data_IF_525116793304
#
_entry.id   IF_525116793304
#
_cell.length_a   1.000
_cell.length_b   1.000
_cell.length_c   1.000
_cell.angle_alpha   90.00
_cell.angle_beta   90.00
_cell.angle_gamma   90.00
#
_symmetry.space_group_name_H-M   'P 1'
#
loop_
_entity.id
_entity.type
_entity.pdbx_description
1 polymer ?
#
# COMPACT_ATOMS: atom_id res chain seq x y z
N UNK A 1 -19.18 -8.27 -2.55
CA UNK A 1 -18.58 -8.78 -2.93
C UNK A 1 -18.70 -8.72 -4.27
N UNK A 2 -17.47 -8.45 -5.71
CA UNK A 2 -17.99 -7.99 -7.03
C UNK A 2 -18.38 -9.34 -7.47
N UNK A 3 -19.11 -8.80 -8.31
CA UNK A 3 -19.52 -10.17 -9.48
C UNK A 3 -18.53 -10.35 -10.70
N UNK A 4 -17.50 -10.65 -10.51
CA UNK A 4 -15.79 -11.37 -11.04
C UNK A 4 -16.26 -12.43 -11.40
N UNK A 5 -15.59 -13.07 -12.32
CA UNK A 5 -15.17 -14.42 -12.82
C UNK A 5 -14.29 -15.09 -11.91
N UNK A 6 -13.68 -14.37 -11.09
CA UNK A 6 -12.83 -15.13 -9.78
C UNK A 6 -13.94 -15.90 -8.88
N UNK A 7 -15.14 -14.81 -8.63
CA UNK A 7 -16.03 -15.70 -8.27
C UNK A 7 -16.99 -16.76 -8.53
N UNK A 8 -16.95 -17.04 -9.69
CA UNK A 8 -17.95 -17.67 -10.71
C UNK A 8 -17.66 -19.47 -10.22
N UNK A 9 -16.80 -19.78 -9.79
CA UNK A 9 -16.42 -20.97 -9.33
C UNK A 9 -16.38 -21.83 -7.72
N UNK A 10 -16.77 -20.76 -7.31
CA UNK A 10 -16.89 -20.77 -5.41
C UNK A 10 -18.08 -21.39 -5.26
N UNK A 11 -18.46 -22.66 -4.77
CA UNK A 11 -19.35 -22.85 -4.20
C UNK A 11 -19.91 -22.88 -2.99
N UNK A 12 -18.95 -22.69 -2.07
CA UNK A 12 -18.83 -22.28 -1.01
C UNK A 12 -18.97 -20.90 -0.38
N UNK A 13 -19.74 -20.48 0.62
CA UNK A 13 -19.76 -19.13 0.73
C UNK A 13 -18.59 -18.96 1.38
N UNK A 14 -17.93 -19.69 2.41
CA UNK A 14 -16.59 -19.37 3.34
C UNK A 14 -15.47 -18.97 2.35
N UNK A 15 -15.36 -19.95 1.33
CA UNK A 15 -13.83 -19.86 0.29
C UNK A 15 -14.03 -18.29 -0.30
N UNK A 16 -15.69 -18.23 -0.88
CA UNK A 16 -16.07 -16.77 -1.45
C UNK A 16 -15.31 -15.79 -0.83
N UNK A 17 -16.08 -15.68 0.28
CA UNK A 17 -15.19 -14.51 1.75
C UNK A 17 -13.93 -14.27 2.13
N UNK A 18 -12.66 -15.40 2.38
CA UNK A 18 -11.76 -15.83 2.07
C UNK A 18 -10.99 -15.19 1.06
N UNK A 19 -11.54 -15.45 -0.33
CA UNK A 19 -11.09 -14.46 -1.59
C UNK A 19 -11.07 -13.61 -1.49
N UNK A 20 -12.74 -12.63 -1.06
CA UNK A 20 -12.87 -11.43 -0.69
C UNK A 20 -11.42 -10.68 0.13
N UNK A 21 -11.57 -11.05 1.22
CA UNK A 21 -10.51 -10.52 1.91
C UNK A 21 -9.10 -10.30 1.48
N UNK A 22 -9.15 -11.43 1.40
CA UNK A 22 -7.41 -11.33 0.47
C UNK A 22 -7.17 -10.34 -0.92
N UNK A 23 -8.26 -10.58 -1.41
CA UNK A 23 -8.24 -9.53 -2.63
C UNK A 23 -8.35 -8.23 -2.11
N UNK A 24 -9.52 -7.98 -1.35
CA UNK A 24 -9.24 -6.14 -0.54
C UNK A 24 -7.73 -5.94 -0.07
N UNK A 25 -7.02 -6.96 1.21
CA UNK A 25 -6.15 -6.58 1.50
C UNK A 25 -4.86 -6.66 0.15
N UNK A 26 -4.70 -6.77 -0.54
CA UNK A 26 -4.12 -6.93 -1.94
C UNK A 26 -4.31 -6.14 -2.53
N UNK A 27 -5.30 -5.54 -2.59
CA UNK A 27 -5.72 -4.18 -2.85
C UNK A 27 -5.57 -3.10 -2.56
N UNK A 28 -6.23 -3.24 -0.80
CA UNK A 28 -5.37 -1.76 0.06
C UNK A 28 -3.79 -1.87 -0.44
N UNK A 29 -2.81 -3.38 0.28
CA UNK A 29 -1.34 -3.26 -0.35
C UNK A 29 -0.88 -2.67 -1.47
N UNK A 30 -2.02 -2.55 -2.69
CA UNK A 30 -1.26 -1.89 -3.91
C UNK A 30 -2.30 -0.63 -4.19
N UNK A 31 -3.10 -0.17 -3.45
CA UNK A 31 -3.25 1.02 -3.10
C UNK A 31 -2.32 1.69 -2.06
N UNK A 32 -1.36 1.24 -2.22
CA UNK A 32 -0.15 2.47 -2.37
C UNK A 32 -0.43 3.79 -1.87
N UNK A 33 -0.17 3.38 -0.24
CA UNK A 33 -0.58 4.82 0.58
C UNK A 33 0.49 6.02 -0.47
N UNK A 34 -0.28 6.45 -1.15
CA UNK A 34 -0.14 7.65 -1.56
C UNK A 34 0.45 8.68 -0.77
N UNK A 35 -0.14 8.81 0.32
CA UNK A 35 -0.15 9.60 1.38
C UNK A 35 1.42 9.83 1.96
N UNK A 36 1.82 8.62 2.03
CA UNK A 36 3.33 7.80 2.34
C UNK A 36 4.21 8.09 1.62
N UNK A 37 4.32 7.94 0.47
CA UNK A 37 5.17 7.81 -0.70
C UNK A 37 5.51 9.26 -1.48
N UNK A 38 5.03 10.33 -0.52
CA UNK A 38 5.54 11.71 -0.75
C UNK A 38 6.94 11.79 -0.99
N UNK A 39 7.85 11.34 -2.05
CA UNK A 39 9.11 10.93 -1.98
C UNK A 39 9.55 12.54 -2.49
N UNK A 40 10.53 13.05 -1.42
CA UNK A 40 11.39 14.52 -1.29
C UNK A 40 12.87 14.14 -1.73
N UNK A 41 13.24 14.66 -2.90
CA UNK A 41 14.63 15.10 -3.53
C UNK A 41 14.98 16.00 -2.29
N UNK A 42 16.43 15.09 -2.03
CA UNK A 42 17.51 16.71 -1.50
C UNK A 42 18.28 17.36 -2.64
N UNK A 43 19.00 18.17 -2.21
CA UNK A 43 20.03 19.08 -3.00
C UNK A 43 20.94 18.19 -3.64
N UNK A 44 20.83 16.90 -3.27
CA UNK A 44 22.07 16.37 -3.58
C UNK A 44 21.45 15.38 -4.73
N UNK A 45 20.40 14.93 -4.97
CA UNK A 45 19.61 14.02 -5.88
C UNK A 45 19.19 12.60 -5.16
N UNK A 46 19.09 12.68 -3.52
CA UNK A 46 18.62 11.17 -3.16
C UNK A 46 17.28 11.32 -3.13
N UNK A 47 16.63 10.41 -2.99
CA UNK A 47 14.82 10.21 -3.39
C UNK A 47 14.66 9.95 -1.45
N UNK A 48 14.33 10.91 -0.85
CA UNK A 48 14.02 10.55 0.76
C UNK A 48 12.40 10.47 0.98
N UNK A 49 11.82 9.44 2.00
CA UNK A 49 10.46 9.13 2.26
C UNK A 49 10.46 10.47 3.53
N UNK A 50 9.14 10.91 3.44
CA UNK A 50 8.75 12.02 4.26
C UNK A 50 9.60 11.73 5.58
N UNK A 51 9.16 10.36 6.56
CA UNK A 51 9.94 9.97 7.39
C UNK A 51 11.42 9.81 7.12
N UNK A 52 12.08 9.41 6.91
CA UNK A 52 13.71 9.57 6.66
C UNK A 52 13.59 11.26 6.84
N UNK A 53 12.93 11.83 5.98
CA UNK A 53 13.43 13.62 6.27
C UNK A 53 13.55 14.36 7.21
N UNK A 54 12.55 13.56 8.41
CA UNK A 54 11.91 14.31 9.62
C UNK A 54 13.00 13.45 10.54
N UNK A 55 12.83 12.09 9.98
CA UNK A 55 14.10 11.23 11.27
C UNK A 55 15.47 12.46 11.59
N UNK A 56 15.88 12.57 9.99
CA UNK A 56 16.96 13.60 9.70
C UNK A 56 17.14 14.62 10.35
N UNK A 57 16.10 15.31 10.54
CA UNK A 57 15.80 16.86 10.90
C UNK A 57 15.90 16.41 12.20
N UNK A 58 14.94 15.56 13.09
CA UNK A 58 15.21 15.64 14.77
C UNK A 58 16.65 15.19 14.93
N UNK A 59 17.58 14.36 14.35
CA UNK A 59 18.81 14.01 14.46
C UNK A 59 19.88 14.78 13.91
N UNK A 60 19.12 16.21 13.65
CA UNK A 60 19.96 17.52 13.46
C UNK A 60 21.63 16.73 11.90
N UNK A 61 20.77 16.31 11.27
CA UNK A 61 21.69 15.74 10.14
C UNK A 61 21.98 16.59 9.28
N UNK A 62 21.09 17.27 8.74
CA UNK A 62 20.37 18.12 7.58
C UNK A 62 20.47 19.52 8.13
#
# INVERSE_FOLDING_TARGET
IPNTRAFHNITKIQDALDLFERLKKDARLKEFDAQNQEEFEDAAGNVLSKKTYQDLLRQGLL
#
